data_IF_994065385160
#
_entry.id   IF_994065385160
#
_cell.length_a   1.000
_cell.length_b   1.000
_cell.length_c   1.000
_cell.angle_alpha   90.00
_cell.angle_beta   90.00
_cell.angle_gamma   90.00
#
_symmetry.space_group_name_H-M   'P 1'
#
loop_
_entity.id
_entity.type
_entity.pdbx_description
1 polymer ?
#
# COMPACT_ATOMS: atom_id res chain seq x y z
N UNK A 1 10.65 -12.73 -23.49
CA UNK A 1 10.37 -13.10 -22.40
C UNK A 1 11.08 -12.72 -20.82
N UNK A 2 10.29 -11.62 -20.51
CA UNK A 2 11.17 -10.95 -19.44
C UNK A 2 10.92 -12.03 -17.66
N UNK A 3 12.13 -11.99 -17.00
CA UNK A 3 11.89 -12.17 -15.42
C UNK A 3 11.17 -11.18 -14.91
N UNK A 4 10.16 -12.12 -13.85
CA UNK A 4 9.54 -11.44 -13.10
C UNK A 4 9.45 -11.96 -11.53
N UNK A 5 10.42 -11.56 -10.69
CA UNK A 5 10.45 -12.43 -9.16
C UNK A 5 9.59 -11.47 -8.30
N UNK A 6 8.32 -12.55 -7.68
CA UNK A 6 7.69 -12.06 -6.74
C UNK A 6 8.41 -12.23 -5.35
N UNK A 7 8.86 -11.45 -4.68
CA UNK A 7 8.77 -12.12 -3.23
C UNK A 7 8.12 -12.20 -2.36
N UNK A 8 7.33 -13.10 -1.77
CA UNK A 8 6.25 -13.00 -1.08
C UNK A 8 4.84 -13.92 -1.69
N UNK A 9 5.41 -14.35 -3.47
CA UNK A 9 4.75 -14.71 -4.03
C UNK A 9 3.83 -16.04 -3.24
N UNK A 10 3.66 -16.57 -3.03
CA UNK A 10 2.25 -17.71 -2.06
C UNK A 10 1.79 -17.10 -0.80
N UNK A 11 1.67 -15.83 -0.49
CA UNK A 11 1.25 -14.96 0.10
C UNK A 11 -0.19 -14.25 -0.49
N UNK A 12 -0.61 -13.72 0.32
CA UNK A 12 -2.05 -13.13 0.39
C UNK A 12 -2.34 -12.44 -0.88
N UNK A 13 -1.73 -10.90 -1.27
CA UNK A 13 -1.52 -10.31 -2.32
C UNK A 13 -0.73 -11.12 -3.43
N UNK A 14 0.80 -11.85 -3.33
CA UNK A 14 1.39 -12.45 -3.93
C UNK A 14 0.80 -13.40 -5.01
N UNK A 15 -0.18 -14.54 -4.04
CA UNK A 15 -1.04 -15.38 -4.92
C UNK A 15 -1.89 -14.66 -5.76
N UNK A 16 -2.45 -13.67 -5.46
CA UNK A 16 -3.15 -12.94 -6.59
C UNK A 16 -2.79 -12.38 -7.93
N UNK A 17 -1.48 -12.15 -7.80
CA UNK A 17 -0.60 -11.42 -8.87
C UNK A 17 -0.34 -12.12 -9.26
N UNK A 18 0.19 -13.49 -8.80
CA UNK A 18 0.55 -14.83 -10.10
C UNK A 18 -0.69 -15.24 -10.66
N UNK A 19 -2.08 -15.31 -10.23
CA UNK A 19 -3.08 -15.61 -10.97
C UNK A 19 -3.04 -14.84 -12.25
N UNK A 20 -3.39 -13.18 -11.54
CA UNK A 20 -3.36 -12.01 -12.90
C UNK A 20 -2.48 -12.38 -13.75
N UNK A 21 -1.20 -12.68 -13.49
CA UNK A 21 -0.13 -12.93 -14.43
C UNK A 21 -0.36 -14.42 -15.26
N UNK A 22 -1.07 -15.29 -14.97
CA UNK A 22 -0.77 -16.53 -15.31
C UNK A 22 -1.17 -16.42 -17.18
N UNK A 23 -1.98 -15.26 -17.47
CA UNK A 23 -2.32 -15.15 -18.83
C UNK A 23 -1.49 -14.09 -19.75
N UNK A 24 -0.40 -13.82 -19.36
CA UNK A 24 0.58 -12.41 -19.69
C UNK A 24 2.02 -13.99 -19.49
N UNK A 25 2.09 -14.75 -21.00
CA UNK A 25 2.92 -15.42 -21.73
C UNK A 25 4.45 -14.66 -21.53
N UNK A 26 4.41 -13.17 -21.81
CA UNK A 26 5.46 -12.44 -21.89
C UNK A 26 6.57 -12.62 -20.87
N UNK A 27 6.47 -12.92 -19.80
CA UNK A 27 6.58 -12.89 -18.15
C UNK A 27 6.99 -14.49 -17.83
N UNK A 28 8.50 -14.76 -17.90
CA UNK A 28 8.87 -15.90 -16.78
C UNK A 28 8.57 -15.46 -15.52
N UNK A 29 7.67 -15.84 -14.77
CA UNK A 29 7.11 -15.56 -13.43
C UNK A 29 8.22 -16.16 -12.24
N UNK A 30 8.65 -15.92 -11.28
CA UNK A 30 9.14 -16.58 -10.31
C UNK A 30 8.65 -16.19 -8.70
N UNK A 31 7.63 -16.76 -8.23
CA UNK A 31 6.98 -17.21 -7.20
C UNK A 31 7.89 -17.41 -6.01
N UNK A 32 8.47 -16.74 -5.11
CA UNK A 32 9.25 -16.86 -4.45
C UNK A 32 8.97 -16.81 -3.03
N UNK A 33 9.18 -17.63 -2.23
CA UNK A 33 8.62 -17.51 -0.67
C UNK A 33 8.94 -18.59 0.40
N UNK A 34 9.33 -18.32 1.53
CA UNK A 34 9.87 -19.10 2.54
C UNK A 34 9.94 -20.68 2.79
N UNK A 35 8.35 -20.97 2.30
CA UNK A 35 8.04 -22.08 1.77
C UNK A 35 7.46 -22.12 0.51
N UNK A 36 8.23 -23.06 -0.41
CA UNK A 36 6.98 -23.79 -1.45
C UNK A 36 6.04 -24.05 -1.51
N UNK A 37 4.87 -23.02 -1.49
CA UNK A 37 3.37 -24.03 -1.93
C UNK A 37 3.00 -23.31 -3.09
N UNK A 38 3.37 -24.40 -4.37
CA UNK A 38 2.32 -24.05 -5.66
C UNK A 38 0.86 -23.61 -4.97
N UNK A 39 0.23 -22.58 -5.47
CA UNK A 39 -1.23 -22.09 -5.63
C UNK A 39 -1.75 -22.54 -6.62
N UNK A 40 -1.23 -22.88 -7.91
CA UNK A 40 -1.47 -23.81 -8.77
C UNK A 40 -0.54 -24.58 -9.49
N UNK A 41 -0.25 -25.75 -9.86
CA UNK A 41 0.94 -26.26 -10.78
C UNK A 41 0.52 -26.31 -12.00
N UNK A 42 -0.30 -25.65 -12.54
CA UNK A 42 -0.92 -25.92 -14.19
C UNK A 42 -0.17 -24.78 -14.78
N UNK A 43 0.13 -23.68 -14.50
CA UNK A 43 0.67 -22.30 -14.92
C UNK A 43 2.15 -22.75 -15.30
N UNK A 44 2.20 -23.03 -16.54
CA UNK A 44 3.01 -22.70 -17.26
C UNK A 44 4.62 -21.96 -17.41
N UNK A 45 4.41 -20.62 -17.02
CA UNK A 45 4.94 -19.49 -17.06
C UNK A 45 5.63 -19.16 -15.45
N UNK A 46 5.01 -20.24 -14.74
CA UNK A 46 5.46 -19.81 -13.80
C UNK A 46 6.22 -21.22 -12.45
N UNK A 47 7.22 -20.12 -11.99
CA UNK A 47 8.12 -21.20 -11.12
C UNK A 47 7.96 -20.92 -9.91
N UNK A 48 7.68 -22.08 -8.94
CA UNK A 48 7.81 -21.72 -7.75
C UNK A 48 8.86 -22.06 -6.99
N UNK A 49 9.59 -21.11 -6.32
CA UNK A 49 10.72 -21.47 -5.69
C UNK A 49 10.74 -21.36 -3.73
N UNK A 50 11.21 -21.96 -3.13
CA UNK A 50 11.43 -21.79 -1.57
C UNK A 50 12.96 -20.96 -1.26
N UNK A 51 12.69 -19.92 -0.97
CA UNK A 51 14.04 -19.34 -0.57
C UNK A 51 13.21 -17.88 0.28
N UNK A 52 14.25 -18.14 1.69
CA UNK A 52 14.33 -17.18 2.73
C UNK A 52 15.17 -16.11 2.26
N UNK A 53 14.53 -15.46 1.58
CA UNK A 53 15.14 -13.30 1.49
C UNK A 53 15.80 -12.98 2.52
N UNK A 54 15.58 -13.23 3.59
CA UNK A 54 16.14 -12.78 5.29
C UNK A 54 17.65 -13.60 5.34
N UNK A 55 18.09 -14.38 4.54
CA UNK A 55 18.55 -15.14 4.53
C UNK A 55 20.26 -14.92 3.37
N UNK A 56 21.59 -14.05 4.35
CA UNK A 56 22.84 -13.77 3.34
C UNK A 56 22.88 -14.04 1.97
N UNK A 57 23.17 -13.52 1.36
CA UNK A 57 23.10 -14.32 -0.22
C UNK A 57 22.09 -14.50 -1.27
N UNK A 58 20.98 -14.74 -0.51
CA UNK A 58 19.79 -14.76 -1.02
C UNK A 58 19.43 -14.04 -2.18
N UNK A 59 20.09 -12.83 -2.49
CA UNK A 59 19.96 -12.23 -3.83
C UNK A 59 20.49 -12.95 -4.99
N UNK A 60 21.63 -13.83 -5.11
CA UNK A 60 22.42 -14.41 -5.96
C UNK A 60 21.20 -15.67 -6.63
N UNK A 61 20.62 -16.23 -5.23
CA UNK A 61 20.00 -17.40 -5.73
C UNK A 61 18.56 -16.72 -6.97
N UNK A 62 18.44 -15.36 -6.59
CA UNK A 62 17.19 -15.14 -7.52
C UNK A 62 18.22 -14.79 -9.23
N UNK A 63 16.73 -15.18 -9.95
CA UNK A 63 17.13 -14.66 -11.68
C UNK A 63 17.53 -13.37 -12.00
N UNK A 64 18.82 -13.06 -12.62
CA UNK A 64 19.36 -12.10 -13.54
C UNK A 64 18.27 -11.56 -14.03
N UNK A 65 18.67 -9.94 -14.79
CA UNK A 65 17.44 -9.07 -15.76
C UNK A 65 16.11 -9.14 -15.15
N UNK A 66 16.03 -9.09 -13.90
CA UNK A 66 14.35 -9.06 -13.20
C UNK A 66 13.73 -8.05 -13.15
N UNK A 67 12.56 -7.96 -13.25
CA UNK A 67 11.88 -7.23 -12.19
C UNK A 67 11.25 -7.71 -10.92
N UNK A 68 11.91 -7.15 -9.80
CA UNK A 68 11.09 -7.44 -8.35
C UNK A 68 10.30 -6.80 -7.90
N UNK A 69 9.64 -7.61 -7.80
CA UNK A 69 8.53 -7.05 -6.82
C UNK A 69 8.50 -7.36 -4.85
N UNK A 70 8.76 -6.40 -4.70
CA UNK A 70 8.77 -6.87 -3.11
C UNK A 70 7.39 -6.36 -2.22
N UNK A 71 6.72 -7.42 -1.37
CA UNK A 71 5.23 -7.84 -0.81
C UNK A 71 5.72 -7.82 0.79
N UNK A 72 6.70 -8.03 0.51
CA UNK A 72 7.06 -8.58 2.64
C UNK A 72 8.03 -7.57 2.77
N UNK A 73 7.63 -6.78 4.14
CA UNK A 73 8.78 -5.77 4.57
C UNK A 73 9.78 -6.36 5.49
N UNK A 74 9.65 -7.79 5.17
CA UNK A 74 10.80 -9.24 6.04
C UNK A 74 12.15 -8.95 4.64
N UNK A 75 12.04 -7.98 3.60
CA UNK A 75 13.20 -8.29 2.70
C UNK A 75 14.00 -7.26 3.04
N UNK A 76 15.31 -7.60 3.46
CA UNK A 76 16.75 -7.04 4.19
C UNK A 76 16.54 -5.83 2.70
N UNK A 77 16.79 -4.50 3.46
CA UNK A 77 17.26 -3.26 2.14
C UNK A 77 18.88 -3.92 1.39
N UNK A 78 18.97 -4.57 1.73
CA UNK A 78 20.72 -5.13 1.05
C UNK A 78 20.19 -5.62 -0.03
N UNK A 79 19.26 -6.62 0.14
CA UNK A 79 19.18 -7.40 -0.81
C UNK A 79 18.30 -6.76 -2.05
N UNK A 80 17.57 -5.61 -1.71
CA UNK A 80 17.32 -4.54 -2.49
C UNK A 80 18.60 -3.70 -3.22
N UNK A 81 19.18 -3.56 -2.57
CA UNK A 81 20.31 -2.68 -2.87
C UNK A 81 21.45 -3.76 -3.82
N UNK A 82 21.21 -4.73 -3.82
CA UNK A 82 22.21 -5.41 -4.69
C UNK A 82 21.44 -6.00 -5.58
N UNK A 83 19.84 -6.00 -6.15
CA UNK A 83 19.10 -5.96 -6.92
C UNK A 83 19.34 -4.43 -8.00
N UNK A 84 19.28 -3.53 -7.20
CA UNK A 84 19.31 -2.13 -7.82
C UNK A 84 20.84 -1.61 -8.60
N UNK A 85 21.93 -2.67 -7.89
CA UNK A 85 23.38 -2.07 -8.28
C UNK A 85 23.54 -3.08 -9.10
N UNK A 86 22.52 -4.04 -9.89
CA UNK A 86 22.26 -4.67 -11.05
C UNK A 86 21.35 -3.66 -12.35
N UNK A 87 21.28 -2.51 -11.82
CA UNK A 87 20.32 -2.14 -12.97
C UNK A 87 19.12 -2.63 -12.75
N UNK A 88 18.59 -3.00 -12.25
CA UNK A 88 17.41 -3.58 -12.18
C UNK A 88 16.16 -2.86 -12.00
N UNK A 89 15.01 -3.33 -11.85
CA UNK A 89 13.75 -2.46 -11.22
C UNK A 89 13.09 -3.31 -10.10
N UNK A 90 12.90 -2.41 -8.83
CA UNK A 90 12.14 -2.92 -8.01
C UNK A 90 10.80 -2.29 -7.68
N UNK A 91 9.93 -2.88 -7.33
CA UNK A 91 8.39 -2.56 -7.08
C UNK A 91 8.33 -2.86 -5.95
N UNK A 92 7.97 -2.19 -5.17
CA UNK A 92 7.79 -2.30 -3.36
C UNK A 92 6.04 -1.68 -3.16
N UNK A 93 5.46 -2.63 -2.42
CA UNK A 93 4.26 -2.67 -1.68
C UNK A 93 4.31 -1.66 -0.19
N UNK A 94 5.08 -1.12 0.17
CA UNK A 94 5.18 -1.33 2.00
C UNK A 94 4.62 -0.05 2.48
N UNK A 95 4.05 -0.18 3.36
CA UNK A 95 3.20 1.12 4.22
C UNK A 95 4.25 1.10 5.59
N UNK A 96 5.05 0.65 5.81
CA UNK A 96 5.39 0.94 7.18
C UNK A 96 7.17 2.03 6.71
N UNK A 97 6.88 3.26 7.13
CA UNK A 97 7.51 4.24 6.57
C UNK A 97 9.24 4.00 6.52
N UNK A 98 9.32 3.67 8.15
CA UNK A 98 11.00 3.87 8.31
C UNK A 98 11.86 2.37 7.42
N UNK A 99 10.65 1.79 6.97
CA UNK A 99 11.50 0.41 5.82
C UNK A 99 11.39 1.14 4.57
N UNK A 100 10.40 1.99 3.94
CA UNK A 100 10.73 2.84 2.45
C UNK A 100 11.66 3.29 2.76
N UNK A 101 11.65 4.40 3.73
CA UNK A 101 12.88 5.39 3.93
C UNK A 101 14.61 3.96 3.80
N UNK A 102 13.98 2.92 4.44
CA UNK A 102 15.58 2.15 4.51
C UNK A 102 15.96 1.51 3.00
N UNK A 103 14.82 1.50 1.97
CA UNK A 103 14.70 1.24 0.80
C UNK A 103 15.30 2.59 -0.30
N UNK A 104 14.47 3.46 -0.02
CA UNK A 104 15.04 4.97 -0.31
C UNK A 104 16.74 5.07 -0.78
N UNK A 105 17.07 5.15 0.95
CA UNK A 105 18.81 5.08 1.37
C UNK A 105 19.28 4.07 0.28
N UNK A 106 18.64 2.30 0.39
CA UNK A 106 19.52 1.63 -0.62
C UNK A 106 19.67 1.94 -2.15
N UNK A 107 18.46 2.41 -2.53
CA UNK A 107 18.53 3.09 -3.75
C UNK A 107 19.38 4.37 -4.13
N UNK A 108 20.49 5.10 -3.09
CA UNK A 108 20.77 6.14 -3.67
C UNK A 108 21.83 5.70 -4.32
N UNK A 109 22.32 6.41 -5.00
CA UNK A 109 23.71 6.14 -6.14
C UNK A 109 23.89 4.65 -7.02
N UNK A 110 22.49 3.96 -6.70
CA UNK A 110 22.44 2.90 -7.63
C UNK A 110 21.86 3.60 -9.36
N UNK A 111 22.44 2.72 -10.17
CA UNK A 111 22.09 2.88 -11.59
C UNK A 111 20.07 1.99 -11.34
N UNK A 112 19.98 1.24 -10.83
CA UNK A 112 18.72 0.39 -10.93
C UNK A 112 17.35 1.40 -10.45
N UNK A 113 15.97 1.34 -10.52
CA UNK A 113 14.69 2.07 -10.67
C UNK A 113 14.29 1.59 -9.49
N UNK A 114 13.92 1.67 -8.55
CA UNK A 114 13.03 1.60 -7.17
C UNK A 114 11.89 2.21 -7.28
N UNK A 115 10.72 1.97 -7.08
CA UNK A 115 9.64 2.71 -7.26
C UNK A 115 8.94 2.23 -6.28
N UNK A 116 8.44 3.05 -5.30
CA UNK A 116 7.71 2.88 -3.78
C UNK A 116 6.06 3.11 -4.25
N UNK A 117 5.56 2.70 -3.24
CA UNK A 117 3.84 3.01 -3.19
C UNK A 117 3.04 1.94 -4.40
N UNK A 118 3.54 0.87 -4.48
CA UNK A 118 2.96 -0.10 -5.66
C UNK A 118 1.88 -0.68 -4.96
N UNK A 119 0.41 -0.21 -4.35
CA UNK A 119 -0.20 -0.85 -3.90
C UNK A 119 -1.77 0.05 -3.93
N UNK A 120 -2.46 -0.45 -3.07
CA UNK A 120 -3.92 0.32 -2.95
C UNK A 120 -3.40 1.07 -1.56
N UNK A 121 -2.62 1.06 -0.86
CA UNK A 121 -2.86 1.99 0.01
C UNK A 121 -0.99 1.88 1.03
N UNK A 122 -0.16 2.10 1.00
CA UNK A 122 0.11 3.38 -0.13
C UNK A 122 0.23 2.93 -1.86
N UNK A 123 -0.80 3.76 -2.70
CA UNK A 123 -0.16 3.51 -3.78
C UNK A 123 -1.43 4.56 -4.52
N UNK A 124 -3.07 3.75 -4.58
CA UNK A 124 -4.59 4.00 -4.88
C UNK A 124 -4.20 5.47 -4.70
N UNK A 125 -4.47 5.11 -3.34
CA UNK A 125 -4.41 6.54 -1.96
C UNK A 125 -3.16 7.75 -2.43
N UNK A 126 -1.91 7.08 -2.06
CA UNK A 126 -0.87 8.26 -2.95
C UNK A 126 -1.77 8.97 -4.14
N UNK A 127 -1.81 8.58 -4.81
CA UNK A 127 -2.14 8.73 -6.18
C UNK A 127 -3.33 9.89 -6.52
N UNK A 128 -4.54 9.14 -5.51
CA UNK A 128 -5.29 9.85 -5.24
C UNK A 128 -5.20 11.65 -4.37
N UNK A 129 -4.49 11.55 -3.69
CA UNK A 129 -3.73 12.71 -2.95
C UNK A 129 -2.77 13.48 -3.64
N UNK A 130 -2.16 13.20 -5.01
CA UNK A 130 -1.26 13.53 -5.40
C UNK A 130 -1.99 14.67 -6.37
N UNK A 131 -2.77 13.93 -6.46
CA UNK A 131 -4.41 14.60 -7.73
C UNK A 131 -5.22 15.83 -7.27
N UNK A 132 -4.86 15.73 -5.97
CA UNK A 132 -5.78 16.66 -5.09
C UNK A 132 -4.41 17.70 -4.78
N UNK A 133 -2.88 17.75 -4.26
CA UNK A 133 -2.13 18.33 -4.36
C UNK A 133 -2.10 18.92 -5.82
N UNK A 134 -2.05 18.54 -6.41
CA UNK A 134 -1.93 19.42 -7.98
C UNK A 134 -2.97 21.13 -7.68
N UNK A 135 -3.99 21.18 -6.72
CA UNK A 135 -4.42 22.51 -6.69
C UNK A 135 -3.71 23.16 -5.71
N UNK A 136 -3.20 24.20 -6.09
CA UNK A 136 -2.41 25.09 -4.99
C UNK A 136 -2.56 25.73 -3.98
N UNK A 137 -4.05 25.61 -3.88
CA UNK A 137 -4.68 25.97 -2.41
C UNK A 137 -4.71 25.38 -1.33
N UNK A 138 -3.99 23.83 -1.84
CA UNK A 138 -4.43 22.63 -0.71
C UNK A 138 -2.80 22.89 0.20
N UNK A 139 -2.84 23.11 1.54
CA UNK A 139 -2.02 23.17 2.54
C UNK A 139 -2.60 21.63 3.52
N UNK A 140 -3.23 20.99 3.22
CA UNK A 140 -3.42 19.64 4.43
C UNK A 140 -4.53 18.69 3.12
N UNK A 141 -3.64 17.58 3.64
CA UNK A 141 -4.28 16.64 2.89
C UNK A 141 -4.68 15.61 3.89
N UNK A 142 -5.57 14.95 3.90
CA UNK A 142 -6.03 13.75 5.20
C UNK A 142 -6.85 12.49 4.07
N UNK A 143 -6.03 11.36 4.27
CA UNK A 143 -6.44 10.46 3.87
C UNK A 143 -6.94 8.92 5.02
N UNK A 144 -8.16 8.39 4.59
CA UNK A 144 -8.76 8.10 4.72
C UNK A 144 -8.97 6.86 4.57
N UNK A 145 -8.21 5.29 5.21
CA UNK A 145 -8.71 3.68 5.00
C UNK A 145 -9.45 3.18 5.43
N UNK A 146 -10.82 2.77 4.70
CA UNK A 146 -10.94 1.48 5.97
C UNK A 146 -11.32 0.67 4.70
N UNK A 147 -11.02 -0.33 6.13
CA UNK A 147 -10.47 -1.83 5.71
C UNK A 147 -11.95 -3.11 5.82
N UNK A 148 -12.89 -3.17 5.01
CA UNK A 148 -13.44 -3.95 5.31
C UNK A 148 -13.37 -5.79 6.06
N UNK A 149 -14.06 -6.19 6.93
CA UNK A 149 -13.48 -7.86 7.61
C UNK A 149 -14.09 -8.90 7.15
N UNK A 150 -14.63 -8.67 5.86
CA UNK A 150 -15.35 -9.61 5.45
C UNK A 150 -14.96 -10.93 5.00
N UNK A 151 -13.57 -11.04 5.22
CA UNK A 151 -12.27 -12.35 4.68
C UNK A 151 -11.57 -11.98 5.93
N UNK A 152 -10.62 -12.61 5.78
CA UNK A 152 -8.94 -13.21 6.75
C UNK A 152 -8.20 -12.61 5.75
N UNK A 153 -7.74 -11.14 6.36
CA UNK A 153 -6.72 -10.60 5.89
C UNK A 153 -5.33 -11.53 5.81
N UNK A 154 -4.69 -11.08 4.77
CA UNK A 154 -3.12 -12.06 5.01
C UNK A 154 -2.35 -12.01 6.14
N UNK A 155 -1.61 -12.86 6.82
CA UNK A 155 -1.05 -12.63 8.33
C UNK A 155 -0.09 -11.75 8.73
N UNK A 156 0.36 -11.20 7.13
CA UNK A 156 1.53 -9.77 7.54
C UNK A 156 0.84 -9.06 7.43
N UNK A 157 -0.38 -8.84 6.84
CA UNK A 157 -1.79 -7.47 6.75
C UNK A 157 -1.57 -6.77 8.48
N UNK A 158 -2.28 -8.31 8.93
CA UNK A 158 -3.11 -8.49 10.07
C UNK A 158 -1.86 -8.12 11.14
N UNK A 159 -0.39 -8.84 11.39
CA UNK A 159 0.57 -8.16 12.02
C UNK A 159 0.97 -6.92 11.62
N UNK A 160 1.07 -6.16 10.64
CA UNK A 160 1.00 -4.83 10.36
C UNK A 160 -0.29 -3.87 11.03
N UNK A 161 -0.82 -4.34 11.16
CA UNK A 161 -2.19 -3.59 11.66
C UNK A 161 -2.38 -3.23 13.06
N UNK A 162 -1.71 -4.53 13.90
CA UNK A 162 -1.86 -4.24 15.44
C UNK A 162 -0.21 -3.38 15.75
N UNK A 163 0.83 -3.70 14.63
CA UNK A 163 1.63 -2.89 15.07
C UNK A 163 1.56 -1.24 14.99
N UNK A 164 1.18 -1.10 13.80
CA UNK A 164 0.97 0.07 13.47
C UNK A 164 0.21 1.18 14.43
N UNK A 165 -0.84 0.40 14.66
CA UNK A 165 -1.76 0.93 16.34
C UNK A 165 -1.12 1.00 17.63
N UNK A 166 0.59 0.28 17.30
CA UNK A 166 1.30 0.48 18.73
C UNK A 166 2.20 1.18 18.97
N UNK A 167 2.53 1.75 17.67
CA UNK A 167 3.80 2.13 17.74
C UNK A 167 3.64 3.95 17.34
N UNK A 168 4.33 4.68 18.17
CA UNK A 168 4.34 5.84 18.35
C UNK A 168 4.99 6.15 16.76
N UNK A 169 4.97 7.38 16.26
CA UNK A 169 5.22 7.87 14.99
C UNK A 169 5.83 9.27 15.50
N UNK A 170 6.96 10.03 14.65
CA UNK A 170 6.88 11.35 14.64
C UNK A 170 6.24 11.62 13.22
N UNK A 171 5.73 12.92 13.67
CA UNK A 171 4.95 13.68 12.79
C UNK A 171 6.03 14.61 12.10
N UNK A 172 5.80 14.39 10.81
CA UNK A 172 7.12 14.99 9.96
C UNK A 172 6.63 16.42 10.24
N UNK A 173 5.81 16.64 10.72
CA UNK A 173 5.60 18.42 10.49
C UNK A 173 5.85 19.50 11.58
N UNK A 174 5.95 18.50 12.74
CA UNK A 174 5.82 18.91 14.08
C UNK A 174 7.27 18.66 14.86
N UNK A 175 7.57 17.15 14.39
CA UNK A 175 8.90 16.39 14.83
C UNK A 175 8.25 15.87 16.15
N UNK A 176 6.91 15.45 16.82
CA UNK A 176 6.49 15.63 17.80
C UNK A 176 5.93 14.08 17.83
N UNK A 177 6.80 13.32 18.47
CA UNK A 177 6.22 11.77 18.16
C UNK A 177 4.55 11.84 19.28
N UNK A 178 3.74 11.48 18.41
CA UNK A 178 2.21 11.05 17.97
C UNK A 178 2.24 9.56 18.16
N UNK A 179 1.26 9.31 19.32
CA UNK A 179 0.46 7.84 19.91
C UNK A 179 -0.46 7.72 18.56
N UNK A 180 -0.71 6.62 18.00
CA UNK A 180 -1.79 6.57 17.01
C UNK A 180 -2.84 6.61 17.66
N UNK A 181 -4.07 6.79 17.17
CA UNK A 181 -5.15 7.38 17.59
C UNK A 181 -5.55 8.62 18.58
N UNK A 182 -4.40 9.14 18.97
CA UNK A 182 -4.61 10.64 19.85
C UNK A 182 -5.09 11.56 18.92
N UNK A 183 -5.67 11.65 17.82
CA UNK A 183 -5.83 12.47 16.85
C UNK A 183 -6.71 12.20 16.10
N UNK A 184 -7.76 11.41 16.40
CA UNK A 184 -9.15 10.73 15.51
C UNK A 184 -9.67 11.48 14.83
N UNK A 185 -9.81 11.00 13.57
CA UNK A 185 -10.61 12.23 12.63
C UNK A 185 -11.92 10.84 12.08
N UNK A 186 -13.20 12.05 11.51
CA UNK A 186 -14.52 11.22 10.94
C UNK A 186 -14.05 11.78 9.59
N UNK A 187 -14.82 10.54 8.97
CA UNK A 187 -14.51 10.27 7.07
C UNK A 187 -15.66 10.14 6.88
N UNK A 188 -16.38 10.99 5.92
CA UNK A 188 -17.83 9.98 4.66
C UNK A 188 -16.60 9.30 3.73
N UNK A 189 -17.02 8.22 3.99
CA UNK A 189 -16.26 6.88 3.26
C UNK A 189 -17.32 6.46 1.96
N UNK A 190 -18.44 6.88 2.71
CA UNK A 190 -19.37 7.13 1.09
C UNK A 190 -20.19 8.33 1.11
N UNK A 191 -20.82 8.81 0.36
CA UNK A 191 -21.83 9.74 0.27
C UNK A 191 -23.18 9.70 1.25
N UNK A 192 -23.76 8.70 1.49
CA UNK A 192 -24.92 7.93 2.12
C UNK A 192 -24.62 7.64 3.52
N UNK A 193 -24.00 7.33 3.95
CA UNK A 193 -23.10 6.95 5.20
C UNK A 193 -22.82 7.93 5.95
N UNK A 194 -23.26 7.83 7.45
CA UNK A 194 -22.27 8.83 8.29
C UNK A 194 -21.37 8.60 8.72
N UNK A 195 -20.68 10.21 8.60
CA UNK A 195 -19.39 9.51 9.39
C UNK A 195 -18.61 8.51 10.42
N UNK A 196 -17.50 8.27 9.46
CA UNK A 196 -17.06 6.84 10.78
C UNK A 196 -15.64 7.20 11.14
N UNK A 197 -15.46 6.73 12.39
CA UNK A 197 -14.12 7.51 12.66
C UNK A 197 -13.13 6.50 11.95
N UNK A 198 -11.87 7.13 12.38
CA UNK A 198 -10.87 6.41 11.92
C UNK A 198 -9.44 7.15 12.69
N UNK A 199 -8.32 6.15 13.03
CA UNK A 199 -7.52 6.00 13.70
C UNK A 199 -6.41 6.81 12.99
N UNK A 200 -5.55 7.87 13.62
CA UNK A 200 -4.56 8.52 12.96
C UNK A 200 -3.24 7.41 13.00
N UNK A 201 -2.51 7.26 11.94
CA UNK A 201 -1.51 6.24 11.85
C UNK A 201 -0.17 6.99 10.78
N UNK A 202 0.93 6.29 10.86
CA UNK A 202 1.93 6.75 10.12
C UNK A 202 2.21 5.76 8.46
N UNK A 203 1.78 6.24 7.45
CA UNK A 203 2.30 6.19 6.56
C UNK A 203 3.29 6.56 5.35
N UNK A 204 3.65 5.83 4.44
CA UNK A 204 4.52 6.87 3.74
C UNK A 204 4.00 7.43 2.24
N UNK A 205 4.28 9.27 2.61
CA UNK A 205 3.80 9.83 1.67
C UNK A 205 4.89 10.49 0.39
N UNK A 206 5.19 9.77 -0.01
CA UNK A 206 6.30 9.98 -0.66
C UNK A 206 5.89 9.94 -2.31
N UNK A 207 6.32 10.76 -3.34
CA UNK A 207 5.70 11.41 -4.23
C UNK A 207 3.95 12.52 -4.00
N UNK A 208 3.33 12.62 -3.23
CA UNK A 208 2.87 13.75 -2.77
C UNK A 208 3.77 14.89 -2.66
N UNK A 209 3.69 15.39 -4.51
CA UNK A 209 4.37 16.79 -4.37
C UNK A 209 3.19 18.03 -4.62
N UNK A 210 2.96 19.10 -3.59
CA UNK A 210 2.14 19.91 -3.53
C UNK A 210 2.84 21.03 -4.68
N UNK A 211 2.20 21.60 -5.82
CA UNK A 211 2.17 22.36 -6.65
C UNK A 211 2.47 23.95 -6.03
N UNK A 212 2.10 24.03 -4.94
CA UNK A 212 2.08 25.58 -4.02
C UNK A 212 3.01 25.33 -2.80
N UNK A 213 3.48 24.97 -2.66
CA UNK A 213 4.56 25.03 -1.85
C UNK A 213 4.55 23.60 -0.91
N UNK A 214 4.63 23.33 0.13
CA UNK A 214 4.56 22.31 1.53
C UNK A 214 3.32 21.66 1.86
N UNK A 215 3.04 20.46 1.58
CA UNK A 215 1.53 20.11 2.03
C UNK A 215 1.60 18.96 3.23
N UNK A 216 0.91 19.55 3.96
CA UNK A 216 0.61 18.49 5.56
C UNK A 216 -0.27 17.50 4.95
N UNK A 217 0.37 16.17 5.44
CA UNK A 217 -0.39 15.14 5.03
C UNK A 217 -0.47 14.04 6.34
N UNK A 218 -2.03 13.52 6.42
CA UNK A 218 -2.09 12.73 7.67
C UNK A 218 -2.97 11.83 6.92
N UNK A 219 -2.70 10.12 7.88
CA UNK A 219 -3.22 9.35 7.26
C UNK A 219 -4.16 8.60 8.58
N UNK A 220 -5.30 7.80 8.24
CA UNK A 220 -5.99 7.62 8.83
C UNK A 220 -6.17 5.80 8.83
N UNK A 221 -7.04 5.49 9.69
CA UNK A 221 -7.43 3.63 9.31
C UNK A 221 -8.46 3.32 9.95
N UNK A 222 -10.00 3.17 9.67
CA UNK A 222 -10.90 2.33 10.10
C UNK A 222 -11.07 0.79 9.58
N UNK A 223 -11.57 0.13 10.27
CA UNK A 223 -12.53 -1.01 9.99
C UNK A 223 -13.34 -0.87 9.96
N UNK A 224 -14.26 -1.64 8.90
CA UNK A 224 -16.06 -2.02 9.34
C UNK A 224 -15.75 -3.41 9.99
N UNK A 225 -16.68 -3.71 10.89
CA UNK A 225 -17.68 -2.67 11.13
C UNK A 225 -17.24 -1.48 11.95
N UNK A 226 -18.08 -0.54 12.24
CA UNK A 226 -17.25 0.61 12.75
C UNK A 226 -16.85 0.57 14.28
N UNK A 227 -17.28 -0.66 14.74
CA UNK A 227 -17.54 -0.75 16.55
C UNK A 227 -16.24 -1.66 16.42
N UNK A 228 -15.86 -1.80 15.73
CA UNK A 228 -14.14 -2.30 15.65
C UNK A 228 -13.11 -0.90 15.92
N UNK A 229 -13.17 0.03 15.31
CA UNK A 229 -12.56 1.07 15.52
C UNK A 229 -12.74 1.51 16.01
N UNK A 230 -13.82 1.72 16.81
CA UNK A 230 -13.86 2.17 18.37
C UNK A 230 -13.53 1.42 19.40
N UNK A 231 -13.51 0.25 19.58
CA UNK A 231 -13.04 -0.49 20.64
C UNK A 231 -11.02 -0.16 20.31
N UNK A 232 -10.58 -0.48 19.42
CA UNK A 232 -9.39 0.17 19.05
C UNK A 232 -8.86 1.73 19.61
N UNK A 233 -9.94 2.33 19.23
CA UNK A 233 -9.72 3.85 19.87
C UNK A 233 -10.11 3.68 21.10
N UNK A 234 -10.69 3.14 22.11
CA UNK A 234 -10.69 2.93 24.00
C UNK A 234 -9.37 2.07 24.12
N UNK A 235 -9.18 1.29 23.23
CA UNK A 235 -8.03 0.57 23.61
C UNK A 235 -6.02 1.10 23.90
N UNK A 236 -6.47 2.66 22.61
CA UNK A 236 -5.04 3.35 22.98
C UNK A 236 -5.44 4.37 23.64
N UNK A 237 -6.60 5.15 24.24
CA UNK A 237 -7.00 6.10 25.43
C UNK A 237 -6.61 5.07 26.72
N UNK A 238 -6.90 3.78 26.81
CA UNK A 238 -6.35 2.68 27.74
C UNK A 238 -5.10 2.57 28.14
N UNK A 239 -3.74 3.27 27.17
CA UNK A 239 -2.89 3.09 27.02
C UNK A 239 -2.45 1.37 26.93
N UNK A 240 -2.93 0.48 26.17
CA UNK A 240 -2.95 -0.58 25.22
C UNK A 240 -2.25 -0.39 24.07
N UNK A 241 -2.07 0.21 23.51
CA UNK A 241 -1.38 0.56 22.16
C UNK A 241 0.11 0.13 22.42
N UNK A 242 1.22 0.00 23.06
CA UNK A 242 2.53 -0.38 22.97
C UNK A 242 2.32 -1.74 23.02
N UNK A 243 1.51 -2.32 24.40
CA UNK A 243 0.74 -3.20 24.15
C UNK A 243 0.81 -4.24 22.98
N UNK A 244 -0.75 -3.82 22.49
CA UNK A 244 -0.59 -4.34 21.23
C UNK A 244 0.53 -4.44 20.10
N UNK A 245 1.59 -3.91 20.15
CA UNK A 245 2.42 -3.64 18.88
C UNK A 245 3.02 -4.82 19.30
N UNK A 246 3.54 -5.10 20.77
CA UNK A 246 4.42 -6.18 21.49
C UNK A 246 3.65 -7.31 20.92
N UNK A 247 2.54 -7.50 21.40
CA UNK A 247 1.81 -8.80 21.21
C UNK A 247 1.19 -9.37 19.87
N UNK A 248 1.67 -8.68 18.56
CA UNK A 248 1.13 -8.45 17.62
C UNK A 248 0.86 -9.34 16.71
N UNK A 249 2.00 -10.68 16.75
CA UNK A 249 2.06 -11.66 16.40
C UNK A 249 0.80 -12.68 16.93
N UNK A 250 0.40 -12.69 18.28
CA UNK A 250 -0.35 -13.33 19.06
C UNK A 250 -1.71 -12.95 18.80
N UNK A 251 -1.84 -11.44 18.90
CA UNK A 251 -3.25 -10.84 18.58
C UNK A 251 -3.40 -11.40 16.85
N UNK A 252 -2.51 -11.27 15.89
CA UNK A 252 -3.03 -12.04 14.45
C UNK A 252 -3.26 -13.12 14.16
N UNK A 253 -2.84 -14.44 15.27
CA UNK A 253 -2.67 -15.70 15.52
C UNK A 253 -4.23 -15.69 16.01
N UNK A 254 -4.61 -15.04 16.91
CA UNK A 254 -5.41 -14.85 17.31
C UNK A 254 -7.19 -13.91 16.33
N UNK A 255 -7.21 -13.06 16.00
CA UNK A 255 -7.59 -12.40 14.90
C UNK A 255 -8.32 -13.37 13.66
N UNK A 256 -6.82 -13.74 13.36
CA UNK A 256 -7.45 -15.08 12.45
C UNK A 256 -8.15 -16.20 12.54
N UNK A 257 -8.54 -16.62 13.58
CA UNK A 257 -9.69 -17.96 14.41
C UNK A 257 -10.85 -17.39 14.56
N UNK A 258 -11.01 -16.19 14.74
CA UNK A 258 -12.17 -15.32 14.90
C UNK A 258 -13.32 -15.58 13.37
N UNK A 259 -14.66 -15.84 13.92
CA UNK A 259 -15.35 -15.54 12.73
C UNK A 259 -15.11 -14.08 12.11
N UNK A 260 -15.28 -14.32 10.82
CA UNK A 260 -15.55 -13.49 9.44
C UNK A 260 -16.77 -12.51 9.54
N UNK A 261 -16.66 -10.90 9.79
CA UNK A 261 -17.90 -10.06 10.06
C UNK A 261 -17.41 -9.23 9.78
N UNK A 262 -18.58 -8.22 8.92
CA UNK A 262 -18.18 -7.15 8.11
C UNK A 262 -18.44 -7.26 6.60
N UNK A 263 -18.01 -6.48 5.34
CA UNK A 263 -18.17 -6.61 4.26
C UNK A 263 -16.96 -6.80 3.30
N UNK A 264 -16.78 -7.53 2.26
CA UNK A 264 -15.66 -7.26 1.49
C UNK A 264 -15.54 -6.18 1.00
N UNK A 265 -14.71 -5.27 1.48
CA UNK A 265 -14.68 -3.84 0.66
C UNK A 265 -13.65 -3.34 1.58
N UNK A 266 -13.53 -2.24 0.34
CA UNK A 266 -11.88 -1.48 0.71
C UNK A 266 -12.66 -0.02 0.18
N UNK A 267 -12.57 1.02 1.14
CA UNK A 267 -12.67 2.72 0.95
C UNK A 267 -11.56 3.17 1.22
N UNK A 268 -11.21 4.34 0.20
CA UNK A 268 -10.28 5.21 0.48
C UNK A 268 -11.11 6.43 0.17
N UNK A 269 -10.79 7.54 1.20
CA UNK A 269 -10.99 8.98 1.33
C UNK A 269 -10.07 9.99 1.08
N UNK A 270 -9.64 10.79 0.15
CA UNK A 270 -8.53 11.73 0.19
C UNK A 270 -9.09 13.18 0.48
N UNK A 271 -9.43 13.72 1.36
CA UNK A 271 -10.07 15.25 1.66
C UNK A 271 -8.82 16.52 1.51
N UNK A 272 -8.85 17.39 1.00
CA UNK A 272 -8.19 18.35 0.93
C UNK A 272 -8.52 20.09 1.39
N UNK A 273 -7.94 20.57 1.94
CA UNK A 273 -8.26 21.91 2.94
C UNK A 273 -7.36 22.57 2.64
N UNK A 274 -7.81 23.89 2.69
CA UNK A 274 -7.04 25.48 2.68
C UNK A 274 -6.70 25.69 3.95
N UNK A 275 -5.88 26.61 3.51
CA UNK A 275 -5.10 27.29 4.82
C UNK A 275 -6.28 27.76 5.99
N UNK A 276 -6.79 28.12 5.69
CA UNK A 276 -8.31 28.59 6.71
C UNK A 276 -9.14 27.09 7.42
N UNK A 277 -8.15 26.25 6.99
CA UNK A 277 -9.16 24.42 7.08
C UNK A 277 -10.45 24.06 6.48
N UNK A 278 -10.71 24.63 5.52
CA UNK A 278 -12.04 24.52 5.00
C UNK A 278 -12.00 23.24 4.19
N UNK A 279 -12.49 22.33 3.40
CA UNK A 279 -12.10 21.84 2.90
C UNK A 279 -12.81 22.39 1.56
N UNK A 280 -11.92 21.86 0.01
CA UNK A 280 -11.95 22.48 -0.92
C UNK A 280 -12.57 21.63 -1.95
N UNK A 281 -11.78 20.27 -1.82
CA UNK A 281 -12.22 19.07 -2.35
C UNK A 281 -12.14 17.74 -2.02
N UNK A 282 -12.75 16.50 -2.36
CA UNK A 282 -12.25 15.86 -1.94
C UNK A 282 -12.38 14.83 -2.91
N UNK A 283 -12.10 13.04 -2.76
CA UNK A 283 -11.85 11.68 -3.40
C UNK A 283 -12.31 10.59 -3.11
N UNK A 284 -13.40 10.35 -3.41
CA UNK A 284 -13.61 8.70 -2.48
C UNK A 284 -13.39 7.34 -3.32
N UNK A 285 -13.06 6.76 -3.04
CA UNK A 285 -12.67 4.98 -4.33
C UNK A 285 -13.40 4.03 -3.18
N UNK A 286 -14.68 3.23 -4.38
CA UNK A 286 -15.20 2.02 -3.13
C UNK A 286 -14.52 1.08 -3.89
N UNK A 287 -14.29 -0.55 -3.35
CA UNK A 287 -13.33 -1.35 -4.31
C UNK A 287 -13.81 -2.37 -3.39
N UNK A 288 -13.17 -3.83 -3.64
CA UNK A 288 -13.31 -4.92 -2.96
C UNK A 288 -12.75 -5.19 -2.29
N UNK A 289 -11.79 -6.45 -2.39
CA UNK A 289 -10.52 -7.05 -1.18
C UNK A 289 -9.51 -6.14 -1.88
N UNK A 290 -8.64 -5.84 -0.83
CA UNK A 290 -7.36 -5.20 -0.72
C UNK A 290 -6.24 -5.80 -1.48
N UNK A 291 -6.28 -7.06 -1.07
CA UNK A 291 -4.72 -7.84 -1.56
C UNK A 291 -5.40 -7.72 -3.25
N UNK A 292 -6.84 -8.00 -3.61
CA UNK A 292 -6.99 -8.31 -5.25
C UNK A 292 -6.57 -6.37 -5.30
N UNK A 293 -6.84 -5.70 -5.11
CA UNK A 293 -6.77 -4.79 -5.08
C UNK A 293 -5.30 -3.74 -5.26
N UNK A 294 -4.37 -4.00 -4.76
CA UNK A 294 -2.64 -4.64 -4.41
C UNK A 294 -2.64 -5.02 -5.60
N UNK A 295 -2.80 -6.40 -6.09
CA UNK A 295 -2.04 -7.32 -7.01
C UNK A 295 -2.72 -6.84 -8.29
N UNK A 296 -3.97 -5.69 -8.45
CA UNK A 296 -4.36 -5.19 -9.47
C UNK A 296 -3.40 -3.96 -9.83
N UNK A 297 -3.20 -3.11 -8.74
CA UNK A 297 -2.26 -2.25 -9.12
C UNK A 297 -0.87 -2.19 -9.41
N UNK A 298 -0.13 -3.54 -9.08
CA UNK A 298 1.42 -4.01 -9.11
C UNK A 298 1.00 -4.38 -10.92
N UNK A 299 0.65 -5.00 -11.27
CA UNK A 299 0.18 -5.24 -12.71
C UNK A 299 -0.01 -4.05 -13.52
N UNK A 300 -1.12 -2.95 -12.82
CA UNK A 300 -1.05 -1.63 -13.49
C UNK A 300 0.09 -0.96 -13.79
N UNK A 301 0.96 -0.90 -12.78
CA UNK A 301 2.02 -0.44 -12.54
C UNK A 301 3.33 -1.10 -13.54
N UNK A 302 3.24 -2.67 -13.90
CA UNK A 302 4.01 -3.29 -14.63
C UNK A 302 3.71 -3.03 -16.28
N UNK A 303 2.52 -2.93 -16.53
CA UNK A 303 2.12 -2.22 -18.18
C UNK A 303 2.52 -0.68 -18.48
N UNK A 304 2.45 -0.11 -16.99
CA UNK A 304 2.72 1.23 -17.32
C UNK A 304 4.43 1.34 -17.53
N UNK A 305 5.44 0.45 -16.69
CA UNK A 305 6.39 0.57 -16.96
C UNK A 305 6.81 -0.15 -18.23
N UNK A 306 6.19 -0.81 -19.09
CA UNK A 306 6.28 -1.75 -20.53
C UNK A 306 6.34 -0.55 -21.63
N UNK A 307 5.19 0.47 -21.36
CA UNK A 307 4.72 1.49 -22.43
C UNK A 307 5.65 2.39 -22.59
N UNK A 308 6.37 3.06 -21.43
CA UNK A 308 6.48 4.22 -21.34
C UNK A 308 8.54 4.44 -21.15
N UNK A 309 8.83 5.24 -22.06
CA UNK A 309 9.98 5.48 -22.36
C UNK A 309 11.49 5.73 -21.33
N UNK A 310 11.25 5.75 -20.17
CA UNK A 310 11.98 5.63 -19.38
C UNK A 310 11.68 5.01 -17.51
N UNK A 311 12.50 3.86 -17.45
CA UNK A 311 12.99 4.00 -16.01
C UNK A 311 14.08 4.65 -15.47
N UNK A 312 13.59 5.60 -14.63
CA UNK A 312 14.21 6.86 -13.68
C UNK A 312 14.95 5.22 -12.77
N UNK A 313 16.64 5.61 -13.21
CA UNK A 313 17.73 5.29 -11.83
C UNK A 313 17.23 6.05 -10.73
N UNK A 314 16.94 4.97 -9.39
CA UNK A 314 17.32 5.72 -8.05
C UNK A 314 15.74 5.42 -7.49
N UNK A 315 15.51 6.23 -6.49
CA UNK A 315 14.18 6.05 -6.05
C UNK A 315 12.78 6.83 -6.30
N UNK A 316 12.09 6.12 -7.06
CA UNK A 316 10.81 7.12 -7.24
C UNK A 316 9.80 6.48 -6.47
N UNK A 317 8.65 7.07 -6.92
CA UNK A 317 6.89 7.10 -6.33
C UNK A 317 6.29 6.31 -7.47
N UNK A 318 5.17 5.34 -7.03
CA UNK A 318 4.31 5.40 -7.98
C UNK A 318 3.88 6.39 -9.27
N UNK A 319 4.04 7.79 -8.77
CA UNK A 319 2.97 8.94 -8.95
C UNK A 319 3.96 9.51 -10.25
N UNK A 320 5.35 8.78 -9.92
CA UNK A 320 6.13 9.13 -11.37
C UNK A 320 5.74 8.29 -12.63
N UNK A 321 5.21 7.07 -12.11
CA UNK A 321 4.49 6.47 -13.06
C UNK A 321 3.27 5.96 -13.39
N UNK A 322 2.42 6.47 -12.97
CA UNK A 322 1.31 6.50 -13.13
C UNK A 322 0.31 8.05 -12.77
N UNK A 323 -0.71 8.16 -13.61
CA UNK A 323 -1.56 9.11 -12.75
C UNK A 323 -2.44 8.52 -12.56
N UNK A 324 -3.39 9.11 -11.71
CA UNK A 324 -5.17 8.61 -11.20
C UNK A 324 -5.89 8.05 -12.02
N UNK A 325 -6.10 8.50 -13.66
CA UNK A 325 -6.79 8.06 -14.48
C UNK A 325 -6.47 6.97 -14.82
N UNK A 326 -5.36 6.73 -15.06
CA UNK A 326 -4.23 5.51 -15.79
C UNK A 326 -4.72 4.26 -14.48
N UNK A 327 -4.56 4.79 -13.75
CA UNK A 327 -4.50 3.60 -12.46
C UNK A 327 -5.79 3.12 -11.86
N UNK A 328 -6.91 4.24 -12.37
CA UNK A 328 -8.41 3.67 -12.18
C UNK A 328 -8.57 3.07 -13.68
N UNK A 329 -8.50 3.89 -14.95
CA UNK A 329 -8.51 2.81 -15.45
C UNK A 329 -8.32 1.11 -15.76
N UNK A 330 -6.65 1.15 -15.35
CA UNK A 330 -6.07 -0.37 -15.13
C UNK A 330 -7.06 -0.99 -14.58
N UNK A 331 -7.34 -0.39 -13.46
CA UNK A 331 -7.99 -1.49 -12.21
C UNK A 331 -9.62 -1.72 -12.76
N UNK A 332 -9.66 -1.33 -13.43
CA UNK A 332 -11.41 -1.74 -13.96
C UNK A 332 -11.00 -2.87 -15.12
N UNK A 333 -10.08 -2.82 -15.60
CA UNK A 333 -9.61 -4.12 -16.80
C UNK A 333 -9.12 -5.39 -15.89
N UNK A 334 -8.24 -5.29 -14.90
CA UNK A 334 -7.80 -6.37 -14.37
C UNK A 334 -9.03 -7.00 -12.91
N UNK A 335 -10.04 -5.77 -12.57
CA UNK A 335 -10.81 -6.24 -11.40
C UNK A 335 -12.52 -5.93 -12.02
N UNK A 336 -13.56 -7.39 -12.32
CA UNK A 336 -14.39 -7.49 -12.58
C UNK A 336 -15.33 -6.97 -11.44
N UNK A 337 -15.97 -6.01 -11.85
CA UNK A 337 -17.09 -5.61 -10.69
C UNK A 337 -16.49 -4.16 -9.30
N UNK A 338 -15.34 -3.49 -9.75
CA UNK A 338 -15.08 -2.64 -9.26
C UNK A 338 -16.21 -1.44 -9.49
N UNK A 339 -16.95 -1.53 -8.35
CA UNK A 339 -18.15 -0.66 -8.14
C UNK A 339 -17.84 0.99 -8.54
N UNK A 340 -18.94 1.82 -8.97
CA UNK A 340 -18.40 3.09 -9.60
C UNK A 340 -17.65 3.82 -8.77
N UNK A 341 -16.47 3.96 -9.02
CA UNK A 341 -16.23 5.40 -8.50
C UNK A 341 -16.56 6.63 -8.31
N UNK A 342 -17.25 6.88 -7.09
CA UNK A 342 -17.55 8.41 -6.97
C UNK A 342 -16.35 9.30 -6.86
N UNK A 343 -15.58 9.63 -7.90
CA UNK A 343 -15.12 10.78 -7.64
C UNK A 343 -16.02 12.00 -7.80
N UNK A 344 -15.75 12.58 -6.68
CA UNK A 344 -16.61 13.86 -6.35
C UNK A 344 -15.37 15.08 -6.13
N UNK A 345 -15.15 15.78 -7.16
CA UNK A 345 -14.86 17.19 -6.85
C UNK A 345 -15.91 18.08 -6.79
N UNK A 346 -15.76 17.81 -5.26
CA UNK A 346 -16.88 19.17 -4.72
C UNK A 346 -16.07 20.35 -4.66
N UNK A 347 -16.75 21.37 -5.57
CA UNK A 347 -16.47 23.25 -4.69
C UNK A 347 -17.86 23.23 -4.02
N UNK A 348 -17.47 23.53 -2.59
CA UNK A 348 -18.59 24.01 -1.61
C UNK A 348 -18.94 25.01 -2.59
N UNK A 349 -20.44 25.43 -2.87
CA UNK A 349 -21.18 26.14 -2.53
C UNK A 349 -20.86 27.29 -2.57
N UNK A 350 -20.52 28.74 -3.13
CA UNK A 350 -20.03 29.96 -2.31
C UNK A 350 -21.53 30.26 -1.48
#
# INVERSE_FOLDING_TARGET
MGNLVILGGSGDVGSRLVRLLSDHQEWKVWAVSRRSRAVETTLKNVVYSALDVARPGAAKSLPEDAIVVNLPEATPPELVAERLARSETVLDTSATPRYVDALIRAAAGTNGCLVTGVGMAPGLSTLMAADLASNERVETLRIGLELGMGRHYGQAAAEWFFRALGLPYDDPFTGRSVVPGEKPWRFNFTRNEAPRLALDVAFPDEGIRPSGGEVRVHHYLAVDPPFVTRLFAVAQRLGLGRWMSEHSRRLTKLSLRLPQFGQLRTRVTAVAFDREGQEIASKLFEGGDQADLTAAMIMVTLEAMRSGDARQAGANSIVDHLDLEQALSGLRRHLAGIGPMCMNTRPKPN
#
